data_IF_094941626192
#
_entry.id   IF_094941626192
#
_cell.length_a   1.000
_cell.length_b   1.000
_cell.length_c   1.000
_cell.angle_alpha   90.00
_cell.angle_beta   90.00
_cell.angle_gamma   90.00
#
_symmetry.space_group_name_H-M   'P 1'
#
loop_
_entity.id
_entity.type
_entity.pdbx_description
1 polymer ?
#
# COMPACT_ATOMS: atom_id res chain seq x y z
N UNK A 1 -8.63 -22.63 2.90
CA UNK A 1 -9.49 -21.52 3.00
C UNK A 1 -8.32 -20.68 2.53
N UNK A 2 -8.84 -18.95 2.43
CA UNK A 2 -8.09 -18.17 1.87
C UNK A 2 -9.00 -16.43 2.73
N UNK A 3 -7.34 -15.97 2.96
CA UNK A 3 -8.18 -14.83 3.68
C UNK A 3 -7.19 -13.49 2.92
N UNK A 4 -7.95 -12.13 2.73
CA UNK A 4 -7.28 -11.43 2.07
C UNK A 4 -6.92 -9.93 3.22
N UNK A 5 -5.97 -9.63 3.62
CA UNK A 5 -5.87 -8.85 4.40
C UNK A 5 -5.07 -7.53 4.33
N UNK A 6 -5.93 -6.57 4.44
CA UNK A 6 -5.43 -5.32 4.56
C UNK A 6 -4.91 -4.15 5.48
N UNK A 7 -3.46 -3.44 5.46
CA UNK A 7 -3.38 -2.85 6.23
C UNK A 7 -3.36 -1.14 5.71
N UNK A 8 -3.29 -0.71 6.32
CA UNK A 8 -3.14 0.58 6.29
C UNK A 8 -1.68 1.30 6.89
N UNK A 9 -0.70 2.28 6.27
CA UNK A 9 0.26 2.81 6.32
C UNK A 9 0.82 4.10 5.98
N UNK A 10 1.48 4.85 7.17
CA UNK A 10 1.60 6.34 6.97
C UNK A 10 3.01 6.68 6.73
N UNK A 11 3.58 7.56 6.01
CA UNK A 11 4.88 8.15 6.02
C UNK A 11 5.01 9.60 6.42
N UNK A 12 5.33 10.50 7.30
CA UNK A 12 4.88 11.77 7.25
C UNK A 12 6.71 12.37 6.92
N UNK A 13 6.69 13.01 6.04
CA UNK A 13 7.64 13.74 5.09
C UNK A 13 8.49 15.23 6.32
N UNK A 14 7.56 15.35 7.04
CA UNK A 14 7.96 16.25 8.18
C UNK A 14 9.05 15.27 9.31
N UNK A 15 8.71 14.14 10.03
CA UNK A 15 9.06 13.55 10.99
C UNK A 15 10.23 12.74 10.44
N UNK A 16 10.30 12.36 8.94
CA UNK A 16 11.66 11.88 8.40
C UNK A 16 12.33 13.02 8.06
N UNK A 17 12.30 14.17 8.17
CA UNK A 17 13.35 15.15 8.29
C UNK A 17 13.93 15.30 9.16
N UNK A 18 13.56 15.11 10.85
CA UNK A 18 13.71 15.11 11.99
C UNK A 18 14.57 14.05 12.65
N UNK A 19 14.51 13.00 11.69
CA UNK A 19 15.01 11.58 12.06
C UNK A 19 16.25 11.01 11.12
N UNK A 20 16.54 11.94 9.81
CA UNK A 20 17.01 11.72 8.67
C UNK A 20 16.65 10.81 7.98
N UNK A 21 15.55 9.96 7.76
CA UNK A 21 15.17 8.83 7.24
C UNK A 21 15.28 9.23 5.88
N UNK A 22 15.76 8.87 4.99
CA UNK A 22 16.06 8.91 3.35
C UNK A 22 15.17 8.59 2.39
N UNK A 23 15.46 9.04 1.30
CA UNK A 23 14.42 8.06 -0.22
C UNK A 23 14.96 6.24 -0.23
N UNK A 24 16.73 6.38 0.12
CA UNK A 24 17.50 5.37 0.00
C UNK A 24 16.50 4.22 1.33
N UNK A 25 15.82 4.87 2.41
CA UNK A 25 15.28 4.24 3.36
C UNK A 25 14.04 3.58 3.03
N UNK A 26 13.78 4.51 2.37
CA UNK A 26 11.70 4.33 1.96
C UNK A 26 11.80 3.44 0.36
N UNK A 27 12.64 3.44 -0.29
CA UNK A 27 12.97 2.16 -1.09
C UNK A 27 13.04 1.04 -0.86
N UNK A 28 14.12 0.76 0.07
CA UNK A 28 14.39 -0.51 1.61
C UNK A 28 13.23 -0.69 1.99
N UNK A 29 12.28 0.27 2.42
CA UNK A 29 11.08 -0.28 3.14
C UNK A 29 10.19 -0.79 2.37
N UNK A 30 10.10 -0.15 0.93
CA UNK A 30 9.16 -0.83 -0.32
C UNK A 30 9.25 -2.34 -0.27
N UNK A 31 10.54 -2.32 -1.02
CA UNK A 31 11.21 -3.78 -1.41
C UNK A 31 10.92 -4.69 -0.02
N UNK A 32 11.14 -4.38 1.19
CA UNK A 32 10.65 -5.14 2.73
C UNK A 32 8.98 -5.67 2.57
N UNK A 33 8.30 -4.54 2.09
CA UNK A 33 6.84 -4.74 1.99
C UNK A 33 6.32 -6.02 1.00
N UNK A 34 6.89 -5.79 -0.53
CA UNK A 34 6.46 -6.66 -0.92
C UNK A 34 7.62 -8.04 -0.89
N UNK A 35 8.68 -7.84 -0.15
CA UNK A 35 9.05 -9.42 0.00
C UNK A 35 8.87 -9.75 1.63
N UNK A 36 8.22 -9.29 2.22
CA UNK A 36 7.89 -9.27 3.66
C UNK A 36 7.33 -10.97 3.95
N UNK A 37 7.05 -11.64 3.41
CA UNK A 37 6.99 -12.89 3.13
C UNK A 37 7.66 -14.06 2.83
N UNK A 38 8.61 -13.85 2.13
CA UNK A 38 9.03 -14.91 1.54
C UNK A 38 9.95 -15.68 2.42
N UNK A 39 10.48 -14.75 3.32
CA UNK A 39 11.46 -15.52 4.15
C UNK A 39 10.86 -16.21 5.32
N UNK A 40 9.74 -15.35 5.70
CA UNK A 40 8.78 -16.24 6.86
C UNK A 40 7.90 -17.32 6.92
N UNK A 41 8.48 -18.38 6.18
CA UNK A 41 7.95 -19.63 5.79
C UNK A 41 7.80 -20.81 7.07
N UNK A 42 6.74 -20.98 7.79
CA UNK A 42 6.92 -21.81 8.64
C UNK A 42 5.88 -22.56 9.02
N UNK A 43 5.53 -23.30 9.85
CA UNK A 43 4.44 -24.51 9.80
C UNK A 43 3.48 -23.92 10.05
N UNK A 44 3.37 -23.01 10.81
CA UNK A 44 2.27 -22.42 11.42
C UNK A 44 1.60 -21.33 10.82
N UNK A 45 2.24 -20.49 9.88
CA UNK A 45 1.75 -19.93 8.97
C UNK A 45 1.57 -19.75 7.31
N UNK A 46 2.16 -21.14 7.30
CA UNK A 46 1.61 -21.38 5.86
C UNK A 46 1.80 -20.45 4.45
N UNK A 47 1.32 -20.39 3.37
CA UNK A 47 1.80 -19.66 2.42
C UNK A 47 1.24 -17.91 2.68
N UNK A 48 1.79 -17.33 2.49
CA UNK A 48 1.41 -15.79 2.99
C UNK A 48 2.49 -14.71 1.55
N UNK A 49 1.89 -13.83 0.95
CA UNK A 49 2.03 -13.06 -0.05
C UNK A 49 1.51 -11.82 -0.18
N UNK A 50 2.38 -10.64 -0.63
CA UNK A 50 2.30 -9.52 -0.51
C UNK A 50 1.45 -9.57 -1.86
N UNK A 51 0.33 -9.24 -2.09
CA UNK A 51 -0.88 -9.36 -3.47
C UNK A 51 -1.09 -7.82 -3.98
N UNK A 52 -0.49 -6.75 -3.44
CA UNK A 52 -0.47 -5.49 -3.68
C UNK A 52 -0.09 -4.21 -3.03
N UNK A 53 0.92 -3.71 -3.15
CA UNK A 53 1.31 -2.25 -2.03
C UNK A 53 1.08 -1.30 -3.27
N UNK A 54 0.00 -0.19 -2.44
CA UNK A 54 -0.70 0.89 -3.39
C UNK A 54 0.09 2.23 -2.27
N UNK A 55 0.95 2.99 -3.02
CA UNK A 55 1.43 3.95 -2.24
C UNK A 55 0.91 5.30 -2.47
N UNK A 56 0.40 6.32 -1.89
CA UNK A 56 -0.26 7.44 -2.24
C UNK A 56 0.51 8.27 -2.04
N UNK A 57 1.59 9.17 -2.76
CA UNK A 57 2.56 10.00 -2.69
C UNK A 57 1.80 11.11 -3.04
N UNK A 58 2.40 12.02 -1.95
CA UNK A 58 2.01 13.93 -2.08
C UNK A 58 2.39 14.19 -2.72
N UNK A 59 2.21 15.06 -4.23
CA UNK A 59 3.34 15.48 -4.62
C UNK A 59 2.58 16.77 -5.91
N UNK A 60 3.40 18.10 -5.03
CA UNK A 60 2.51 18.80 -5.10
C UNK A 60 3.65 20.03 -5.85
N UNK A 61 3.10 21.23 -6.92
CA UNK A 61 4.07 22.38 -7.17
C UNK A 61 4.79 22.97 -5.88
N UNK A 62 3.87 23.46 -4.61
CA UNK A 62 4.16 23.48 -3.92
C UNK A 62 5.01 22.69 -2.72
N UNK A 63 5.87 22.60 -2.41
CA UNK A 63 6.68 21.90 -1.86
C UNK A 63 5.95 22.02 -0.07
N UNK A 64 5.47 23.01 0.30
CA UNK A 64 4.85 22.96 1.51
C UNK A 64 3.55 22.11 1.59
N UNK A 65 2.88 21.90 0.66
CA UNK A 65 1.55 20.78 0.56
C UNK A 65 1.91 19.78 0.32
N UNK A 66 2.96 19.22 -0.50
CA UNK A 66 3.15 17.85 -0.93
C UNK A 66 3.68 17.42 0.60
N UNK A 67 4.20 18.16 1.41
CA UNK A 67 4.94 17.93 3.05
C UNK A 67 3.93 17.41 3.95
N UNK A 68 3.09 18.32 3.92
CA UNK A 68 1.91 18.71 4.98
C UNK A 68 0.81 17.27 4.69
N UNK A 69 0.55 17.20 2.83
CA UNK A 69 -0.26 16.10 2.88
C UNK A 69 -1.64 17.05 1.60
N UNK A 70 -1.54 16.85 0.18
CA UNK A 70 -2.47 17.19 -0.95
C UNK A 70 -4.12 16.94 -0.04
N UNK A 71 -3.77 15.65 0.18
CA UNK A 71 -5.75 15.22 0.38
C UNK A 71 -5.69 14.25 1.46
N UNK A 72 -6.71 13.97 1.90
CA UNK A 72 -6.68 13.19 3.31
C UNK A 72 -6.55 11.78 3.20
N UNK A 73 -5.83 10.93 3.99
CA UNK A 73 -5.60 9.97 3.54
C UNK A 73 -6.97 8.72 3.88
N UNK A 74 -8.08 8.70 4.89
CA UNK A 74 -9.12 7.73 4.22
C UNK A 74 -9.58 7.81 3.25
N UNK A 75 -9.87 9.14 1.88
CA UNK A 75 -10.29 9.19 1.12
C UNK A 75 -9.00 8.91 0.23
N UNK A 76 -8.07 8.50 0.28
CA UNK A 76 -7.10 7.74 -0.77
C UNK A 76 -7.39 6.23 -0.18
N UNK A 77 -7.74 6.00 0.75
CA UNK A 77 -7.69 4.67 0.85
C UNK A 77 -8.94 4.04 0.15
N UNK A 78 -9.98 4.75 0.44
CA UNK A 78 -11.25 4.74 -0.28
C UNK A 78 -11.38 4.25 -1.60
N UNK A 79 -10.19 5.33 -2.26
CA UNK A 79 -9.45 4.43 -3.75
C UNK A 79 -9.24 3.14 -3.84
N UNK A 80 -8.89 2.66 -3.24
CA UNK A 80 -8.78 0.92 -3.31
C UNK A 80 -9.91 0.22 -2.78
N UNK A 81 -10.50 -0.26 -3.28
CA UNK A 81 -11.74 -1.12 -3.92
C UNK A 81 -11.24 -3.13 -3.85
N UNK A 82 -11.54 -3.68 -3.30
CA UNK A 82 -11.35 -4.90 -2.98
C UNK A 82 -13.46 -5.74 -3.10
N UNK A 83 -13.18 -6.22 -3.81
CA UNK A 83 -14.80 -7.06 -4.40
C UNK A 83 -14.08 -8.70 -4.28
N UNK A 84 -14.95 -9.50 -3.80
CA UNK A 84 -15.14 -10.95 -3.93
C UNK A 84 -16.05 -11.12 -5.23
N UNK A 85 -15.25 -11.68 -6.12
CA UNK A 85 -16.08 -12.62 -6.88
C UNK A 85 -16.52 -13.66 -6.70
N UNK A 86 -18.01 -14.04 -7.26
CA UNK A 86 -19.09 -15.05 -6.94
C UNK A 86 -19.40 -15.17 -5.60
N UNK A 87 -20.08 -16.18 -5.22
CA UNK A 87 -20.87 -16.64 -4.16
C UNK A 87 -20.40 -17.18 -3.05
N UNK A 88 -19.48 -18.22 -3.38
CA UNK A 88 -18.83 -19.01 -2.78
C UNK A 88 -18.04 -18.51 -2.13
N UNK A 89 -17.15 -19.28 -0.42
CA UNK A 89 -16.10 -18.84 0.33
C UNK A 89 -14.91 -18.68 -0.90
N UNK A 90 -14.00 -17.56 -0.28
CA UNK A 90 -13.01 -17.50 -1.29
C UNK A 90 -12.03 -18.07 -0.66
N UNK A 91 -10.98 -19.11 -1.84
CA UNK A 91 -9.85 -19.99 -1.64
C UNK A 91 -8.73 -19.94 -2.44
N UNK A 92 -8.95 -18.62 -2.81
CA UNK A 92 -7.88 -18.05 -4.45
C UNK A 92 -7.71 -16.63 -3.83
N UNK A 93 -6.78 -16.13 -4.46
CA UNK A 93 -6.68 -14.19 -5.13
C UNK A 93 -7.32 -14.23 -6.16
N UNK A 94 -7.54 -14.87 -7.02
CA UNK A 94 -8.50 -14.98 -8.22
C UNK A 94 -9.76 -14.61 -8.07
N UNK A 95 -10.35 -15.10 -6.46
CA UNK A 95 -11.96 -14.88 -6.10
C UNK A 95 -11.67 -13.03 -6.03
N UNK A 96 -10.86 -12.83 -5.66
CA UNK A 96 -10.69 -11.72 -5.25
C UNK A 96 -10.76 -10.37 -6.57
N UNK A 97 -11.46 -9.53 -6.92
CA UNK A 97 -11.13 -8.24 -7.98
C UNK A 97 -10.48 -7.25 -6.82
N UNK A 98 -9.15 -6.46 -7.60
CA UNK A 98 -8.57 -5.42 -6.65
C UNK A 98 -8.77 -4.14 -7.46
N UNK A 99 -9.10 -3.25 -7.65
CA UNK A 99 -8.99 -1.82 -8.39
C UNK A 99 -8.50 -0.41 -7.64
N UNK A 100 -8.10 0.43 -8.80
CA UNK A 100 -7.77 1.76 -7.91
C UNK A 100 -8.84 2.40 -8.26
N UNK A 101 -9.23 3.64 -7.70
CA UNK A 101 -10.31 4.50 -8.04
C UNK A 101 -9.05 5.61 -8.82
N UNK A 102 -9.71 6.69 -9.20
CA UNK A 102 -9.09 7.63 -9.73
C UNK A 102 -8.50 8.92 -9.05
N UNK A 103 -7.63 9.07 -9.15
CA UNK A 103 -6.53 9.71 -7.81
C UNK A 103 -6.57 11.32 -8.07
N UNK A 104 -6.73 12.37 -6.55
CA UNK A 104 -7.38 13.86 -6.83
C UNK A 104 -5.98 14.20 -6.96
N UNK A 105 -5.96 15.22 -7.81
CA UNK A 105 -4.55 16.77 -8.21
C UNK A 105 -3.30 16.47 -6.84
N UNK A 106 -2.61 16.28 -7.14
CA UNK A 106 -1.22 16.38 -6.32
C UNK A 106 -1.12 14.49 -5.75
N UNK A 107 -1.94 14.11 -5.97
CA UNK A 107 -1.60 12.65 -5.47
C UNK A 107 -0.86 11.63 -6.65
N UNK A 108 0.42 11.31 -6.63
CA UNK A 108 0.71 10.05 -7.36
C UNK A 108 0.42 8.76 -6.84
N UNK A 109 -0.05 8.02 -7.83
CA UNK A 109 0.14 6.25 -7.38
C UNK A 109 0.92 5.87 -8.19
N UNK A 110 1.98 5.17 -6.87
CA UNK A 110 2.96 3.88 -7.63
C UNK A 110 2.10 2.67 -7.26
N UNK A 111 2.07 1.48 -7.54
CA UNK A 111 1.97 0.03 -7.51
C UNK A 111 2.96 -0.44 -7.48
N UNK A 112 3.22 -1.59 -6.38
CA UNK A 112 4.59 -2.39 -6.49
C UNK A 112 3.72 -3.96 -6.02
N UNK A 113 4.00 -5.29 -6.11
CA UNK A 113 4.19 -6.34 -5.88
C UNK A 113 2.62 -6.45 -6.22
N UNK A 114 2.14 -6.45 -7.36
CA UNK A 114 0.57 -6.77 -8.09
C UNK A 114 1.41 -7.95 -9.38
#
# INVERSE_FOLDING_TARGET
PYGLYRAHGFISAHYAADTGFSEDDLNLFWESLVNMFDHDRSAARGEMNCRGLYIFKHVSSDAGRAKLGCAPAHKLFDLINVERKGTGLPRSFEDYAVSAGKVPDGIELITMGV
#
